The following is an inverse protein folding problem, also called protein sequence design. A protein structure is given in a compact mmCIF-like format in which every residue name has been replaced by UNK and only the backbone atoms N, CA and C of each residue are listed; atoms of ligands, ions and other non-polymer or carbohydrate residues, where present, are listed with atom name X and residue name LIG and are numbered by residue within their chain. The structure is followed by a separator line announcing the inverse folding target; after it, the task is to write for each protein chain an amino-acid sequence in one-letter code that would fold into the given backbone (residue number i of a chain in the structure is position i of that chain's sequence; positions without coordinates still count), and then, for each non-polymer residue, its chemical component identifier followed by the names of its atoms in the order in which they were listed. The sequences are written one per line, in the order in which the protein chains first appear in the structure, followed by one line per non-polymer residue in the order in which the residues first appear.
data_IF_138948923192
#
_entry.id   IF_138948923192
#
_cell.length_a   1.000
_cell.length_b   1.000
_cell.length_c   1.000
_cell.angle_alpha   90.00
_cell.angle_beta   90.00
_cell.angle_gamma   90.00
#
_symmetry.space_group_name_H-M   'P 1'
#
loop_
_entity.id
_entity.type
_entity.pdbx_description
1 polymer ?
#
# COMPACT_ATOMS: atom_id res chain seq x y z
N UNK A 1 -1.58 27.28 -3.54
CA UNK A 1 -1.34 25.93 -2.58
C UNK A 1 -0.16 25.36 -2.64
N UNK A 2 0.76 24.85 -2.08
CA UNK A 2 1.85 24.19 -2.17
C UNK A 2 1.66 22.86 -2.80
N UNK A 3 2.16 22.28 -4.16
CA UNK A 3 1.93 21.03 -4.29
C UNK A 3 2.63 20.29 -3.25
N UNK A 4 2.16 18.80 -3.02
CA UNK A 4 2.95 18.11 -2.48
C UNK A 4 3.90 17.52 -3.26
N UNK A 5 4.73 17.58 -2.65
CA UNK A 5 6.14 16.44 -3.23
C UNK A 5 6.41 14.91 -2.63
N UNK A 6 6.73 14.25 -3.28
CA UNK A 6 7.22 12.41 -3.08
C UNK A 6 8.34 12.55 -2.86
N UNK A 7 8.57 11.52 -2.09
CA UNK A 7 10.02 11.64 -2.20
C UNK A 7 10.16 10.04 -2.12
N UNK A 8 11.15 9.15 -1.55
CA UNK A 8 11.68 8.01 -1.09
C UNK A 8 11.52 8.44 0.68
N UNK A 9 11.41 7.33 1.33
CA UNK A 9 11.50 7.56 2.94
C UNK A 9 12.81 7.25 3.49
N UNK A 10 13.55 7.84 4.30
CA UNK A 10 14.91 7.36 4.89
C UNK A 10 14.49 6.93 6.62
N UNK A 11 15.25 6.76 7.33
CA UNK A 11 15.20 5.60 8.47
C UNK A 11 14.99 7.17 9.55
N UNK A 12 14.84 8.34 9.03
CA UNK A 12 14.53 9.50 9.83
C UNK A 12 13.04 9.97 10.00
N UNK A 13 12.40 8.99 8.49
CA UNK A 13 10.91 9.19 8.54
C UNK A 13 10.01 8.03 9.14
N UNK A 14 11.20 7.38 9.83
CA UNK A 14 10.17 6.00 10.34
C UNK A 14 9.47 6.43 11.40
N UNK A 15 9.57 6.89 12.37
CA UNK A 15 8.68 7.12 13.54
C UNK A 15 7.66 8.20 12.89
N UNK A 16 7.57 8.93 12.28
CA UNK A 16 6.28 9.79 11.60
C UNK A 16 6.01 8.77 10.61
N UNK A 17 6.17 7.75 10.03
CA UNK A 17 5.52 7.00 8.95
C UNK A 17 4.83 6.09 10.23
N UNK A 18 5.16 5.70 11.24
CA UNK A 18 4.93 4.76 12.24
C UNK A 18 3.28 5.82 12.89
N UNK A 19 3.49 7.16 13.56
CA UNK A 19 2.49 7.50 14.04
C UNK A 19 1.28 7.77 12.63
N UNK A 20 1.39 8.34 11.50
CA UNK A 20 0.49 7.95 10.72
C UNK A 20 -0.05 7.03 10.32
N UNK A 21 0.40 5.75 10.16
CA UNK A 21 -0.21 4.63 10.21
C UNK A 21 -1.01 4.29 11.53
N UNK A 22 -0.53 4.28 12.27
CA UNK A 22 -1.41 4.28 13.88
C UNK A 22 -2.40 4.64 13.47
N UNK A 23 -2.67 6.14 13.57
CA UNK A 23 -3.40 7.01 13.34
C UNK A 23 -4.89 6.62 12.13
N UNK A 24 -4.66 5.54 11.56
CA UNK A 24 -5.11 5.36 10.26
C UNK A 24 -5.40 3.79 10.76
N UNK A 25 -5.23 3.21 11.76
CA UNK A 25 -5.56 1.81 11.99
C UNK A 25 -6.99 1.24 11.90
N UNK A 26 -7.70 2.34 12.21
CA UNK A 26 -8.80 1.81 11.51
C UNK A 26 -9.23 1.36 10.08
N UNK A 27 -8.57 1.78 9.19
CA UNK A 27 -8.50 1.23 7.48
C UNK A 27 -7.27 0.94 7.31
N UNK A 28 -6.39 0.58 8.17
CA UNK A 28 -4.63 0.29 7.76
C UNK A 28 -4.57 -0.89 8.77
N UNK A 29 -3.92 -1.91 8.68
CA UNK A 29 -3.06 -2.98 9.27
C UNK A 29 -2.60 -2.45 10.00
N UNK A 30 -2.21 -2.80 11.25
CA UNK A 30 -1.28 -2.13 12.09
C UNK A 30 0.03 -2.24 11.95
N UNK A 31 1.16 -1.49 12.00
CA UNK A 31 2.69 -2.11 11.37
C UNK A 31 3.43 -1.48 12.85
N UNK A 32 4.33 -2.07 13.43
CA UNK A 32 5.53 -2.21 14.46
C UNK A 32 6.28 -1.00 13.79
N UNK A 33 7.24 -0.50 14.43
CA UNK A 33 8.34 0.97 14.45
C UNK A 33 9.22 -0.15 13.44
N UNK A 34 9.82 -1.35 14.23
CA UNK A 34 10.68 -2.41 13.48
C UNK A 34 10.60 -2.68 12.24
N UNK A 35 8.86 -3.18 11.79
CA UNK A 35 8.67 -3.27 10.94
C UNK A 35 8.67 -2.64 9.81
N UNK A 36 8.44 -1.42 9.96
CA UNK A 36 8.78 0.25 9.48
C UNK A 36 10.29 0.45 8.73
N UNK A 37 11.31 0.31 10.01
CA UNK A 37 12.36 0.25 9.68
C UNK A 37 13.13 -0.19 8.48
N UNK A 38 12.79 -2.04 9.36
CA UNK A 38 13.21 -3.25 8.31
C UNK A 38 12.76 -2.84 6.88
N UNK A 39 11.61 -1.84 6.70
CA UNK A 39 11.81 -1.83 4.44
C UNK A 39 10.83 -0.30 4.46
N UNK A 40 11.83 0.43 4.86
CA UNK A 40 11.89 2.03 4.81
C UNK A 40 12.58 2.48 3.34
N UNK A 41 12.47 1.64 2.73
CA UNK A 41 13.45 1.43 1.43
C UNK A 41 12.26 1.14 0.44
N UNK A 42 11.15 0.79 1.01
CA UNK A 42 9.62 0.66 0.25
C UNK A 42 8.53 1.45 0.48
N UNK A 43 9.24 2.28 1.65
CA UNK A 43 8.10 3.77 1.48
C UNK A 43 8.40 4.73 0.82
N UNK A 44 7.74 5.26 0.19
CA UNK A 44 7.23 7.02 0.06
C UNK A 44 6.27 7.89 0.71
N UNK A 45 7.27 8.67 0.92
CA UNK A 45 6.21 9.86 1.60
C UNK A 45 5.71 11.13 0.69
N UNK A 46 4.52 11.46 1.18
CA UNK A 46 4.39 12.79 0.69
C UNK A 46 4.46 14.22 1.43
N UNK A 47 5.13 15.49 1.10
CA UNK A 47 5.40 16.58 2.03
C UNK A 47 4.98 17.36 1.36
N UNK A 48 4.25 18.39 2.16
CA UNK A 48 3.60 19.91 1.84
C UNK A 48 3.17 20.46 3.24
N UNK A 49 3.83 21.62 2.41
CA UNK A 49 3.82 22.79 3.97
C UNK A 49 4.75 22.62 4.99
N UNK A 50 5.78 21.75 4.39
CA UNK A 50 6.73 21.76 5.22
C UNK A 50 6.64 20.23 5.96
N UNK A 51 6.10 19.47 5.66
CA UNK A 51 5.67 18.62 6.81
C UNK A 51 5.28 17.45 5.70
N UNK A 52 5.28 16.28 6.92
CA UNK A 52 5.09 15.08 6.34
C UNK A 52 3.46 14.54 6.30
N UNK A 53 2.92 14.65 5.17
CA UNK A 53 1.24 14.79 5.06
C UNK A 53 0.63 13.31 4.73
N UNK A 54 1.75 12.20 4.28
CA UNK A 54 1.42 10.90 3.65
C UNK A 54 2.12 10.25 3.23
N UNK A 55 1.65 8.78 3.24
CA UNK A 55 2.58 7.92 3.02
C UNK A 55 2.03 6.79 2.71
N UNK A 56 3.03 6.02 1.67
CA UNK A 56 2.67 4.46 0.82
C UNK A 56 3.50 3.17 1.05
N UNK A 57 3.53 2.52 0.77
CA UNK A 57 4.43 1.37 0.84
C UNK A 57 3.93 0.23 -0.40
N UNK A 58 4.70 -0.65 -0.06
CA UNK A 58 4.69 -2.05 -1.03
C UNK A 58 5.58 -3.42 -0.43
N UNK A 59 4.44 -4.46 -0.27
CA UNK A 59 5.28 -5.81 -0.46
C UNK A 59 5.07 -6.70 -1.44
N UNK A 60 6.39 -7.50 -1.26
CA UNK A 60 6.55 -8.45 -2.82
C UNK A 60 5.94 -9.58 -1.75
N UNK A 61 4.93 -10.38 -2.56
CA UNK A 61 4.60 -11.75 -1.75
C UNK A 61 4.81 -13.02 -2.88
N UNK A 62 5.93 -13.74 -2.62
CA UNK A 62 6.64 -14.72 -3.30
C UNK A 62 5.06 -15.61 -3.55
N UNK A 63 5.17 -16.51 -4.95
CA UNK A 63 4.43 -17.39 -5.50
C UNK A 63 5.31 -18.59 -5.26
N UNK A 64 4.93 -19.80 -4.68
CA UNK A 64 5.92 -21.04 -4.78
C UNK A 64 6.07 -21.78 -5.80
N UNK A 65 7.44 -21.97 -5.88
CA UNK A 65 8.07 -22.72 -7.50
C UNK A 65 7.58 -21.83 -8.69
N UNK A 66 7.53 -20.84 -8.53
CA UNK A 66 7.75 -19.84 -9.74
C UNK A 66 7.92 -17.99 -9.20
N UNK A 67 9.07 -17.68 -9.18
CA UNK A 67 9.48 -15.97 -8.89
C UNK A 67 8.63 -14.95 -9.77
N UNK A 68 8.40 -15.61 -10.67
CA UNK A 68 8.00 -14.32 -11.56
C UNK A 68 6.83 -14.52 -11.86
N UNK A 69 5.93 -15.06 -10.66
CA UNK A 69 4.29 -14.68 -10.93
C UNK A 69 4.12 -14.46 -9.00
N UNK A 70 5.24 -13.43 -8.83
CA UNK A 70 5.35 -12.95 -7.32
C UNK A 70 4.54 -11.45 -7.47
N UNK A 71 3.37 -11.79 -6.68
CA UNK A 71 2.24 -10.39 -6.32
C UNK A 71 3.46 -9.53 -5.73
N UNK A 72 2.82 -8.26 -6.20
CA UNK A 72 3.22 -6.70 -5.09
C UNK A 72 2.17 -6.30 -4.84
N UNK A 73 1.78 -5.99 -3.91
CA UNK A 73 0.82 -5.30 -3.35
C UNK A 73 1.37 -3.73 -2.39
N UNK A 74 0.25 -3.00 -2.79
CA UNK A 74 0.39 -2.05 -2.41
C UNK A 74 -0.30 -1.82 -1.18
N UNK A 75 0.36 -1.57 0.14
CA UNK A 75 0.16 -1.41 1.51
C UNK A 75 0.28 -0.12 2.14
N UNK A 76 -0.45 0.37 3.25
CA UNK A 76 -0.31 1.41 4.38
C UNK A 76 -0.11 2.83 3.44
N UNK A 77 -1.26 3.54 2.75
CA UNK A 77 -1.81 4.21 2.41
C UNK A 77 -2.32 5.29 3.19
N UNK A 78 -1.51 5.89 3.83
CA UNK A 78 -1.77 7.00 4.65
C UNK A 78 -1.75 8.35 4.01
N UNK A 79 -2.76 9.23 4.71
CA UNK A 79 -2.66 10.49 4.51
C UNK A 79 -3.57 11.30 5.54
N UNK A 80 -2.63 12.59 5.70
CA UNK A 80 -3.27 13.51 7.26
C UNK A 80 -4.62 13.53 6.77
N UNK A 81 -5.80 13.73 7.97
CA UNK A 81 -7.11 13.84 7.63
C UNK A 81 -7.33 15.65 6.83
N UNK A 82 -6.24 16.19 7.71
CA UNK A 82 -6.70 17.79 6.61
C UNK A 82 -6.00 18.35 5.78
N UNK A 83 -5.08 16.86 4.57
CA UNK A 83 -4.76 16.71 3.65
C UNK A 83 -5.46 15.94 2.50
N UNK A 84 -6.62 15.39 3.02
CA UNK A 84 -7.05 14.14 2.10
C UNK A 84 -7.96 15.25 0.92
N UNK A 85 -8.22 14.66 0.03
CA UNK A 85 -9.34 15.15 -1.10
C UNK A 85 -8.27 15.78 -1.91
N UNK A 86 -7.14 16.39 -1.60
CA UNK A 86 -6.28 17.08 -2.39
C UNK A 86 -5.26 16.31 -3.40
N UNK A 87 -5.79 15.27 -3.67
CA UNK A 87 -5.18 13.85 -4.93
C UNK A 87 -3.59 13.76 -4.15
N UNK A 88 -3.56 13.74 -2.97
CA UNK A 88 -2.00 13.53 -2.09
C UNK A 88 -2.01 11.38 -2.26
N UNK A 89 -2.81 10.47 -1.82
CA UNK A 89 -3.14 9.30 -2.03
C UNK A 89 -3.26 9.61 -3.25
N UNK A 90 -3.36 9.61 -4.35
CA UNK A 90 -2.86 9.41 -5.76
C UNK A 90 -1.85 9.43 -6.03
N UNK A 91 -0.68 10.46 -5.66
CA UNK A 91 -0.20 10.60 -6.03
C UNK A 91 1.06 9.53 -5.41
N UNK A 92 0.62 9.32 -3.92
CA UNK A 92 1.33 8.37 -3.41
C UNK A 92 1.26 7.25 -4.34
N UNK A 93 0.24 6.32 -4.55
CA UNK A 93 -0.20 5.17 -5.13
C UNK A 93 0.42 5.28 -6.87
N UNK A 94 0.54 6.33 -7.28
CA UNK A 94 1.42 6.32 -8.77
C UNK A 94 2.69 6.16 -8.36
N UNK A 95 3.19 7.13 -7.33
CA UNK A 95 5.37 6.88 -6.90
C UNK A 95 5.38 5.39 -6.76
N UNK A 96 4.32 4.61 -5.65
CA UNK A 96 4.76 3.34 -5.39
C UNK A 96 5.03 2.30 -6.92
N UNK A 97 3.70 2.48 -7.73
CA UNK A 97 3.30 1.85 -9.29
C UNK A 97 5.07 1.89 -10.05
N UNK A 98 5.29 3.49 -10.15
CA UNK A 98 6.29 3.85 -10.73
C UNK A 98 7.57 3.13 -10.37
N UNK A 99 7.81 2.86 -8.73
CA UNK A 99 8.98 2.51 -8.25
C UNK A 99 8.91 0.34 -8.52
N UNK A 100 7.13 0.55 -8.22
CA UNK A 100 7.58 -1.50 -8.73
C UNK A 100 7.86 -1.71 -10.31
N UNK A 101 7.71 -1.06 -10.92
CA UNK A 101 7.75 -0.69 -12.25
C UNK A 101 9.21 -1.86 -12.55
N UNK A 102 10.09 -1.69 -11.93
CA UNK A 102 11.26 -1.97 -11.98
C UNK A 102 11.37 -3.92 -11.67
N UNK A 103 10.89 -4.36 -11.03
CA UNK A 103 10.01 -5.73 -11.13
C UNK A 103 9.51 -6.10 -11.82
N UNK A 104 9.20 -5.26 -13.04
CA UNK A 104 8.56 -6.16 -14.15
C UNK A 104 6.92 -6.98 -13.88
N UNK A 105 6.23 -6.57 -12.61
CA UNK A 105 5.24 -7.56 -12.72
C UNK A 105 4.34 -7.60 -13.49
N UNK A 106 3.55 -8.06 -13.51
CA UNK A 106 2.19 -8.16 -14.47
C UNK A 106 1.17 -7.79 -13.58
N UNK A 107 0.76 -7.26 -12.54
CA UNK A 107 -0.27 -6.34 -11.75
C UNK A 107 0.08 -6.11 -10.62
N UNK A 108 -0.60 -4.77 -10.15
CA UNK A 108 -0.27 -5.06 -8.55
C UNK A 108 -1.99 -5.13 -7.87
N UNK A 109 -2.07 -5.43 -6.59
CA UNK A 109 -2.57 -5.85 -5.76
C UNK A 109 -3.23 -4.55 -4.66
N UNK A 110 -4.44 -4.61 -4.28
CA UNK A 110 -4.49 -4.16 -2.66
C UNK A 110 -5.81 -4.94 -2.33
N UNK A 111 -5.40 -4.69 -0.77
CA UNK A 111 -6.54 -5.34 0.23
C UNK A 111 -7.01 -3.93 0.83
N UNK A 112 -7.98 -3.57 0.89
CA UNK A 112 -8.71 -2.35 1.12
C UNK A 112 -10.03 -2.04 1.43
N UNK A 113 -10.38 -1.49 2.43
CA UNK A 113 -11.80 -1.19 2.96
C UNK A 113 -12.66 0.36 2.27
N UNK A 114 -11.52 0.94 1.36
CA UNK A 114 -11.89 2.28 0.37
C UNK A 114 -11.89 1.66 -1.23
N UNK A 115 -12.83 1.10 -1.55
CA UNK A 115 -12.79 0.66 -2.61
C UNK A 115 -12.52 1.61 -3.86
N UNK A 116 -13.97 2.67 -3.80
CA UNK A 116 -13.89 3.48 -4.49
C UNK A 116 -12.97 4.19 -4.75
N UNK A 117 -11.68 4.90 -4.20
CA UNK A 117 -10.50 5.37 -4.53
C UNK A 117 -9.89 4.76 -5.05
N UNK A 118 -9.28 3.20 -4.97
CA UNK A 118 -8.66 2.72 -5.71
C UNK A 118 -9.40 2.28 -6.96
N UNK A 119 -10.48 2.38 -7.72
CA UNK A 119 -11.31 2.13 -8.70
C UNK A 119 -11.41 3.27 -9.97
N UNK A 120 -10.97 4.98 -8.74
CA UNK A 120 -10.82 6.07 -9.43
C UNK A 120 -9.33 5.98 -10.19
N UNK A 121 -7.75 5.04 -9.55
CA UNK A 121 -6.66 4.53 -9.57
C UNK A 121 -6.73 3.45 -10.82
N UNK A 122 -7.95 3.08 -11.56
CA UNK A 122 -7.62 2.19 -12.92
C UNK A 122 -7.98 0.61 -11.99
N UNK A 123 -8.08 0.02 -10.47
CA UNK A 123 -8.17 -1.10 -9.94
C UNK A 123 -9.34 -1.47 -9.87
N UNK A 124 -9.82 -3.13 -10.50
CA UNK A 124 -10.96 -3.64 -10.51
C UNK A 124 -11.03 -4.45 -9.34
N UNK A 125 -12.01 -5.10 -8.98
CA UNK A 125 -12.46 -5.73 -7.79
C UNK A 125 -12.03 -7.11 -8.44
N UNK A 126 -11.24 -8.21 -7.75
CA UNK A 126 -11.15 -9.53 -7.92
C UNK A 126 -11.16 -10.48 -7.04
N UNK A 127 -11.90 -11.96 -7.18
CA UNK A 127 -12.29 -12.67 -5.98
C UNK A 127 -10.85 -12.96 -4.23
N UNK A 128 -11.43 -12.85 -3.77
CA UNK A 128 -10.02 -13.27 -2.81
C UNK A 128 -9.12 -14.52 -3.50
N UNK A 129 -9.93 -15.36 -4.05
CA UNK A 129 -9.26 -17.01 -4.28
C UNK A 129 -8.10 -16.64 -5.13
N UNK A 130 -8.17 -15.57 -6.17
CA UNK A 130 -7.00 -15.44 -7.08
C UNK A 130 -5.99 -14.23 -6.35
N UNK A 131 -6.11 -14.28 -5.40
CA UNK A 131 -4.75 -13.60 -4.06
C UNK A 131 -4.76 -14.46 -3.07
N UNK A 132 -4.36 -16.10 -3.05
CA UNK A 132 -4.25 -16.85 -1.88
C UNK A 132 -2.99 -16.24 -1.61
N UNK A 133 -1.98 -16.92 -2.54
CA UNK A 133 -0.32 -16.10 -1.98
C UNK A 133 -0.28 -14.99 -0.98
N UNK A 134 -1.49 -13.79 -1.14
CA UNK A 134 -1.30 -13.13 -0.44
C UNK A 134 -1.49 -13.22 1.14
N UNK A 135 -2.91 -14.09 1.28
CA UNK A 135 -3.69 -14.20 2.03
C UNK A 135 -3.04 -15.41 2.92
N UNK A 136 -1.78 -16.18 2.56
CA UNK A 136 -1.29 -16.75 2.99
C UNK A 136 -0.07 -16.91 3.84
N UNK A 137 0.20 -15.34 3.30
CA UNK A 137 1.77 -14.50 3.80
C UNK A 137 1.78 -13.45 4.35
N UNK A 138 0.37 -12.88 4.24
CA UNK A 138 0.21 -11.57 4.69
C UNK A 138 -0.87 -11.78 5.55
N UNK A 139 -1.98 -12.25 5.27
CA UNK A 139 -3.34 -12.19 6.13
C UNK A 139 -2.98 -13.23 7.35
N UNK A 140 -2.40 -14.52 7.49
CA UNK A 140 -2.76 -15.16 8.15
C UNK A 140 -2.55 -15.04 9.52
N UNK A 141 -1.75 -14.35 9.36
CA UNK A 141 -0.80 -13.61 10.94
C UNK A 141 -1.93 -12.14 11.03
N UNK A 142 -3.31 -11.94 10.26
CA UNK A 142 -3.45 -10.71 10.79
C UNK A 142 -3.93 -10.76 12.42
N UNK A 143 -4.09 -9.90 13.06
CA UNK A 143 -4.40 -9.27 13.78
C UNK A 143 -6.20 -8.91 14.18
N UNK A 144 -6.39 -8.23 13.12
CA UNK A 144 -7.72 -7.55 12.85
C UNK A 144 -9.01 -8.60 12.47
N UNK A 145 -8.44 -9.42 12.25
CA UNK A 145 -9.08 -10.83 11.62
C UNK A 145 -9.33 -12.17 11.53
N UNK A 146 -9.55 -13.03 12.18
CA UNK A 146 -8.93 -14.09 11.89
C UNK A 146 -9.28 -15.06 10.34
N UNK A 147 -9.74 -14.81 9.85
CA UNK A 147 -10.05 -15.32 8.99
C UNK A 147 -9.96 -14.48 7.39
N UNK A 148 -9.54 -14.30 6.57
CA UNK A 148 -9.01 -13.56 5.74
C UNK A 148 -10.43 -13.67 4.16
N UNK A 149 -11.23 -14.71 4.09
CA UNK A 149 -12.06 -14.90 3.49
C UNK A 149 -13.63 -13.78 4.73
N UNK A 150 -13.34 -13.88 5.67
CA UNK A 150 -14.26 -13.41 6.08
C UNK A 150 -14.07 -11.88 6.65
N UNK A 151 -13.27 -11.26 6.09
CA UNK A 151 -12.63 -9.95 6.33
C UNK A 151 -13.01 -9.17 5.40
N UNK A 152 -13.79 -7.82 6.05
CA UNK A 152 -14.61 -7.22 5.06
C UNK A 152 -13.67 -5.85 3.72
N UNK A 153 -12.21 -6.28 3.91
CA UNK A 153 -11.11 -5.65 3.37
C UNK A 153 -11.82 -6.47 1.28
N UNK A 154 -11.88 -5.50 0.38
CA UNK A 154 -12.05 -5.82 -1.12
C UNK A 154 -10.84 -5.54 -1.30
N UNK A 155 -10.45 -7.28 -2.29
CA UNK A 155 -9.23 -7.61 -3.35
C UNK A 155 -9.20 -6.82 -4.16
N UNK A 156 -8.42 -5.53 -4.98
CA UNK A 156 -8.28 -5.23 -6.29
C UNK A 156 -6.73 -5.55 -6.83
N UNK A 157 -7.08 -5.52 -7.93
CA UNK A 157 -5.92 -5.48 -9.00
C UNK A 157 -5.73 -4.20 -9.90
N UNK A 158 -4.99 -4.25 -10.80
CA UNK A 158 -4.39 -2.98 -11.54
C UNK A 158 -3.44 -4.03 -12.62
N UNK A 159 -3.30 -3.67 -13.75
CA UNK A 159 -2.75 -4.61 -14.62
C UNK A 159 -1.44 -3.43 -15.08
N UNK A 160 -0.14 -3.51 -15.08
CA UNK A 160 0.96 -2.76 -15.24
C UNK A 160 1.19 -3.20 -16.82
N UNK A 161 0.90 -4.23 -17.59
CA UNK A 161 1.42 -4.51 -18.62
C UNK A 161 0.46 -3.74 -19.70
N UNK A 162 1.07 -2.76 -20.37
CA UNK A 162 -0.04 -2.61 -21.89
C UNK A 162 0.04 -3.66 -22.71
N UNK A 163 -1.53 -3.32 -22.85
CA UNK A 163 -1.96 -3.90 -23.96
C UNK A 163 -1.88 -4.32 -25.13
#
# INVERSE_FOLDING_TARGET
MNEAKIRAATLKDAERIFALVSLNSDMLVPRSLGNIVESVDRFVIAEAEGEMVGCASYQIHPEIGNAEAATVEIVSVAVKSMFRKRGIGRLLVEAIIANVKRFNPREVLVLTFAPEFFRKLGFAETPKTEVMHKLYTGCINCTKHADPFTCPEIAMKRSLRDR
#
